data_IF_499821242131
#
_entry.id   IF_499821242131
#
_cell.length_a   1.000
_cell.length_b   1.000
_cell.length_c   1.000
_cell.angle_alpha   90.00
_cell.angle_beta   90.00
_cell.angle_gamma   90.00
#
_symmetry.space_group_name_H-M   'P 1'
#
loop_
_entity.id
_entity.type
_entity.pdbx_description
1 polymer ?
#
# COMPACT_ATOMS: atom_id res chain seq x y z
N UNK A 1 -18.86 -9.29 -14.72
CA UNK A 1 -17.71 -8.12 -14.57
C UNK A 1 -16.67 -8.33 -15.78
N UNK A 2 -16.55 -6.86 -16.12
CA UNK A 2 -15.86 -6.64 -17.66
C UNK A 2 -14.55 -6.59 -17.06
N UNK A 3 -13.46 -7.04 -18.49
CA UNK A 3 -12.24 -6.69 -18.07
C UNK A 3 -11.65 -5.81 -17.72
N UNK A 4 -12.21 -4.98 -17.36
CA UNK A 4 -11.45 -3.18 -17.30
C UNK A 4 -12.08 -3.12 -15.78
N UNK A 5 -12.92 -3.66 -15.12
CA UNK A 5 -13.46 -3.82 -14.15
C UNK A 5 -12.59 -4.68 -13.22
N UNK A 6 -12.00 -5.95 -13.70
CA UNK A 6 -11.21 -6.82 -13.12
C UNK A 6 -9.90 -6.10 -12.98
N UNK A 7 -9.30 -5.61 -14.27
CA UNK A 7 -8.01 -4.69 -13.71
C UNK A 7 -8.08 -3.56 -12.74
N UNK A 8 -9.09 -3.21 -12.43
CA UNK A 8 -9.20 -1.84 -11.48
C UNK A 8 -9.07 -2.62 -10.26
N UNK A 9 -9.90 -3.90 -10.13
CA UNK A 9 -9.58 -4.13 -8.78
C UNK A 9 -8.31 -4.89 -8.61
N UNK A 10 -7.25 -5.18 -9.78
CA UNK A 10 -6.18 -5.88 -9.47
C UNK A 10 -5.07 -5.22 -8.96
N UNK A 11 -5.35 -3.61 -10.01
CA UNK A 11 -4.98 -2.14 -9.60
C UNK A 11 -4.77 -2.08 -7.95
N UNK A 12 -6.39 -2.17 -7.24
CA UNK A 12 -6.87 -1.55 -5.95
C UNK A 12 -6.20 -2.69 -5.12
N UNK A 13 -6.02 -3.92 -5.56
CA UNK A 13 -5.52 -4.50 -4.26
C UNK A 13 -4.40 -4.53 -4.65
N UNK A 14 -3.80 -4.15 -5.65
CA UNK A 14 -2.04 -4.79 -5.48
C UNK A 14 -1.14 -3.26 -4.42
N UNK A 15 -1.82 -2.18 -5.12
CA UNK A 15 -1.94 -1.00 -3.94
C UNK A 15 -1.92 -1.11 -2.74
N UNK A 16 -3.17 -1.67 -2.65
CA UNK A 16 -3.63 -1.90 -1.04
C UNK A 16 -2.71 -2.44 -0.60
N UNK A 17 -2.12 -3.69 -0.76
CA UNK A 17 -1.41 -4.70 -0.27
C UNK A 17 0.32 -4.06 -0.22
N UNK A 18 0.62 -4.00 -1.50
CA UNK A 18 1.89 -3.69 -1.16
C UNK A 18 2.06 -2.27 0.21
N UNK A 19 1.04 -0.97 -0.15
CA UNK A 19 1.57 0.49 0.75
C UNK A 19 1.44 -0.91 1.95
N UNK A 20 0.49 -1.68 2.30
CA UNK A 20 0.25 -2.21 3.93
C UNK A 20 1.86 -3.45 4.10
N UNK A 21 2.56 -3.84 3.14
CA UNK A 21 3.34 -4.39 3.23
C UNK A 21 4.69 -3.56 4.10
N UNK A 22 4.86 -2.78 2.77
CA UNK A 22 6.01 -1.82 3.44
C UNK A 22 5.43 -0.53 4.64
N UNK A 23 4.15 -0.67 4.89
CA UNK A 23 3.70 0.23 6.63
C UNK A 23 3.22 1.24 5.94
N UNK A 24 3.37 2.04 4.43
CA UNK A 24 2.65 3.25 4.33
C UNK A 24 1.64 3.52 4.27
N UNK A 25 0.84 4.76 4.94
CA UNK A 25 -0.28 5.55 5.28
C UNK A 25 -0.64 5.49 4.15
N UNK A 26 -1.83 5.86 3.79
CA UNK A 26 -2.94 6.36 2.70
C UNK A 26 -2.17 7.68 2.24
N UNK A 27 -1.84 8.88 3.25
CA UNK A 27 -1.91 9.87 2.93
C UNK A 27 0.27 9.99 2.55
N UNK A 28 0.62 8.91 2.90
CA UNK A 28 2.16 8.73 2.98
C UNK A 28 2.22 8.45 1.78
N UNK A 29 1.58 7.45 1.44
CA UNK A 29 1.62 6.79 -0.28
C UNK A 29 1.07 8.04 -1.53
N UNK A 30 -0.26 8.69 -0.50
CA UNK A 30 -0.49 9.13 -2.42
C UNK A 30 0.42 10.76 -2.34
N UNK A 31 1.19 10.83 -1.04
CA UNK A 31 1.67 12.18 -1.54
C UNK A 31 3.26 12.06 -2.24
N UNK A 32 3.53 10.44 -2.24
CA UNK A 32 4.26 10.11 -3.26
C UNK A 32 4.12 9.99 -4.16
N UNK A 33 3.37 9.55 -4.79
CA UNK A 33 2.51 9.53 -6.26
C UNK A 33 1.83 10.81 -6.86
N UNK A 34 1.79 11.84 -6.14
CA UNK A 34 1.08 13.17 -6.46
C UNK A 34 -0.04 13.15 -6.67
N UNK A 35 -1.18 12.21 -5.48
CA UNK A 35 -2.72 12.35 -5.76
C UNK A 35 -3.11 12.69 -4.22
N UNK A 36 -4.01 13.32 -4.07
CA UNK A 36 -4.75 13.39 -2.75
C UNK A 36 -4.78 12.01 -2.22
N UNK A 37 -4.93 12.34 -0.65
CA UNK A 37 -5.41 10.94 0.36
C UNK A 37 -6.82 10.26 -0.44
N UNK A 38 -7.86 11.24 -0.19
CA UNK A 38 -9.02 10.94 -0.95
C UNK A 38 -9.42 10.40 -1.77
N UNK A 39 -8.29 10.70 -2.61
CA UNK A 39 -8.37 9.81 -4.04
C UNK A 39 -7.65 8.36 -4.18
N UNK A 40 -6.53 8.36 -3.30
CA UNK A 40 -6.06 6.80 -3.11
C UNK A 40 -6.69 6.30 -2.13
N UNK A 41 -7.56 6.87 -1.14
CA UNK A 41 -8.68 5.73 -0.47
C UNK A 41 -9.71 5.06 -1.59
N UNK A 42 -10.24 6.13 -2.81
CA UNK A 42 -11.29 5.99 -3.33
C UNK A 42 -10.71 4.89 -4.08
N UNK A 43 -9.34 4.73 -4.32
CA UNK A 43 -8.66 3.66 -5.78
C UNK A 43 -9.03 2.81 -4.87
N UNK A 44 -8.59 2.89 -3.82
CA UNK A 44 -8.35 1.46 -2.94
C UNK A 44 -9.81 0.94 -2.49
N UNK A 45 -11.03 1.34 -2.80
CA UNK A 45 -11.99 0.45 -2.60
C UNK A 45 -12.84 0.45 -3.74
N UNK A 46 -12.38 1.20 -4.97
CA UNK A 46 -12.73 0.68 -6.08
C UNK A 46 -14.15 1.90 -6.72
N UNK A 47 -13.80 2.97 -5.99
CA UNK A 47 -14.75 4.23 -6.03
C UNK A 47 -14.03 5.22 -7.42
N UNK A 48 -13.04 4.77 -7.58
CA UNK A 48 -12.62 5.78 -8.44
C UNK A 48 -11.32 4.60 -8.73
N UNK A 49 -10.45 5.43 -10.19
CA UNK A 49 -9.65 4.71 -10.64
C UNK A 49 -8.28 5.54 -10.94
N UNK A 50 -7.26 4.39 -10.47
CA UNK A 50 -6.00 5.95 -10.73
C UNK A 50 -5.26 5.88 -12.44
N UNK A 51 -4.81 7.22 -12.50
CA UNK A 51 -4.37 7.12 -13.48
C UNK A 51 -3.08 6.41 -14.17
N UNK A 52 -2.92 5.97 -15.32
CA UNK A 52 -1.74 4.90 -15.12
C UNK A 52 -0.45 5.53 -15.06
N UNK A 53 0.04 6.85 -15.15
CA UNK A 53 1.08 7.77 -14.53
C UNK A 53 0.97 7.66 -12.80
N UNK A 54 0.24 7.64 -12.00
CA UNK A 54 0.32 7.94 -11.54
C UNK A 54 0.66 6.02 -10.52
N UNK A 55 0.05 4.93 -11.34
CA UNK A 55 0.55 3.92 -10.80
C UNK A 55 1.91 3.56 -11.43
N UNK A 56 2.34 3.50 -12.32
CA UNK A 56 3.78 3.92 -12.45
C UNK A 56 4.50 4.32 -11.42
N UNK A 57 4.60 5.40 -11.04
CA UNK A 57 4.81 6.20 -9.85
C UNK A 57 4.26 5.34 -9.10
N UNK A 58 3.43 4.64 -8.29
CA UNK A 58 3.72 3.96 -7.30
C UNK A 58 4.22 2.86 -7.56
N UNK A 59 4.64 2.29 -8.43
CA UNK A 59 5.24 0.72 -8.92
C UNK A 59 6.52 1.10 -8.40
N UNK A 60 7.29 2.07 -8.64
CA UNK A 60 8.61 2.45 -8.36
C UNK A 60 8.55 3.13 -6.93
N UNK A 61 7.63 3.97 -6.06
CA UNK A 61 7.57 3.59 -5.00
C UNK A 61 7.82 2.17 -4.00
N UNK A 62 7.37 1.50 -4.27
CA UNK A 62 7.33 0.12 -3.91
C UNK A 62 8.37 -0.72 -4.07
N UNK A 63 9.05 -0.74 -5.62
CA UNK A 63 10.13 -1.15 -6.14
C UNK A 63 11.16 -0.81 -4.76
N UNK A 64 11.81 0.83 -4.77
CA UNK A 64 12.66 1.50 -4.04
C UNK A 64 12.46 0.84 -2.73
N UNK A 65 11.14 -0.15 -2.12
CA UNK A 65 11.13 -0.08 -0.99
C UNK A 65 11.05 -2.13 -0.80
N UNK A 66 11.13 -2.50 -1.88
CA UNK A 66 11.88 -4.05 -1.74
C UNK A 66 10.48 -4.58 -1.83
N UNK A 67 9.48 -4.05 -2.80
CA UNK A 67 8.06 -5.00 -3.13
C UNK A 67 8.27 -4.58 -5.10
N UNK A 68 8.27 -6.16 -5.29
CA UNK A 68 8.10 -5.61 -7.16
C UNK A 68 6.35 -6.36 -7.30
N UNK A 69 5.67 -5.51 -7.72
CA UNK A 69 4.08 -5.88 -8.53
C UNK A 69 4.68 -6.43 -10.18
N UNK A 70 4.44 -8.04 -10.31
CA UNK A 70 4.19 -7.97 -11.86
C UNK A 70 3.26 -7.40 -12.31
N UNK A 71 3.32 -6.31 -13.19
CA UNK A 71 2.37 -5.30 -14.01
C UNK A 71 1.58 -6.60 -15.26
N UNK A 72 2.17 -7.42 -15.60
CA UNK A 72 2.07 -8.25 -16.96
C UNK A 72 0.81 -9.45 -16.81
N UNK A 73 0.87 -9.82 -15.61
CA UNK A 73 -0.02 -10.99 -14.92
C UNK A 73 -1.43 -10.58 -15.63
N UNK A 74 -2.62 -11.22 -16.10
CA UNK A 74 -3.44 -10.57 -16.76
C UNK A 74 -5.17 -11.36 -15.71
N UNK A 75 -4.69 -12.29 -14.50
CA UNK A 75 -5.76 -12.73 -14.26
C UNK A 75 -5.41 -12.97 -12.94
N UNK A 76 -4.49 -12.50 -12.17
CA UNK A 76 -4.06 -12.42 -11.05
C UNK A 76 -3.29 -11.02 -10.46
N UNK A 77 -2.83 -11.56 -9.62
CA UNK A 77 -1.74 -10.35 -8.52
C UNK A 77 -0.50 -10.81 -8.07
N UNK A 78 0.20 -10.43 -8.56
CA UNK A 78 1.62 -10.94 -8.02
C UNK A 78 2.56 -9.94 -7.71
N UNK A 79 2.88 -10.57 -6.45
CA UNK A 79 3.32 -9.72 -5.49
C UNK A 79 4.91 -10.11 -5.20
N UNK A 80 6.00 -9.86 -4.89
CA UNK A 80 7.24 -9.93 -4.42
C UNK A 80 7.53 -9.33 -3.20
N UNK A 81 8.16 -9.47 -2.16
CA UNK A 81 8.44 -8.82 -0.87
C UNK A 81 9.45 -9.33 -0.79
N UNK A 82 10.45 -8.45 -0.79
CA UNK A 82 11.77 -8.99 -0.54
C UNK A 82 12.24 -9.10 0.89
N UNK A 83 13.36 -9.85 1.23
CA UNK A 83 14.50 -9.94 2.48
C UNK A 83 14.64 -8.38 2.77
N UNK A 84 14.76 -7.43 1.68
CA UNK A 84 14.61 -6.02 2.50
C UNK A 84 13.60 -5.30 2.96
N UNK A 85 12.60 -5.43 2.00
CA UNK A 85 11.53 -5.11 2.57
C UNK A 85 11.36 -5.66 4.07
N UNK A 86 11.32 -7.05 4.35
CA UNK A 86 10.70 -7.82 5.34
C UNK A 86 11.65 -7.02 6.95
N UNK A 87 13.42 -6.84 6.31
CA UNK A 87 14.14 -6.08 7.19
C UNK A 87 13.61 -4.59 7.63
N UNK A 88 12.96 -3.94 6.59
CA UNK A 88 12.84 -2.58 6.87
C UNK A 88 11.34 -2.46 8.04
N UNK A 89 10.72 -3.53 7.75
CA UNK A 89 8.96 -4.04 8.52
C UNK A 89 9.59 -4.43 9.99
N UNK A 90 10.66 -5.21 10.21
CA UNK A 90 10.93 -5.41 11.43
C UNK A 90 11.56 -4.33 11.80
N UNK A 91 12.66 -3.68 11.35
CA UNK A 91 13.24 -2.21 12.29
C UNK A 91 12.12 -1.42 12.49
N UNK A 92 11.04 -0.87 11.75
CA UNK A 92 10.20 -0.27 12.24
C UNK A 92 9.31 -0.70 13.41
N UNK A 93 9.38 -1.97 13.28
CA UNK A 93 8.29 -2.37 14.27
C UNK A 93 8.82 -2.31 15.99
N UNK A 94 10.44 -2.34 15.77
CA UNK A 94 11.13 -1.83 16.88
C UNK A 94 11.67 -0.61 17.23
N UNK A 95 10.98 0.30 16.43
CA UNK A 95 11.30 1.99 16.62
C UNK A 95 9.65 2.13 17.42
N UNK A 96 9.96 2.35 18.79
CA UNK A 96 9.28 2.84 19.71
C UNK A 96 7.96 4.21 19.40
N UNK A 97 8.41 5.29 18.39
CA UNK A 97 7.96 6.42 18.54
C UNK A 97 7.04 5.84 17.27
N UNK A 98 7.31 5.03 16.50
CA UNK A 98 6.24 4.68 15.48
C UNK A 98 5.03 3.25 15.96
N UNK A 99 5.96 2.58 16.84
CA UNK A 99 5.22 2.02 17.58
C UNK A 99 3.68 2.82 18.38
N UNK A 100 4.13 3.91 18.56
CA UNK A 100 3.37 4.45 19.75
C UNK A 100 2.26 4.92 18.94
N UNK A 101 2.61 5.95 18.07
CA UNK A 101 2.05 6.00 16.92
C UNK A 101 0.69 5.47 16.53
N UNK A 102 1.37 4.05 16.24
CA UNK A 102 0.10 3.66 15.93
C UNK A 102 -0.58 3.08 16.91
N UNK A 103 -0.38 2.82 17.88
CA UNK A 103 -1.17 2.52 18.85
C UNK A 103 -2.03 3.77 19.67
N UNK A 104 -2.13 4.96 18.70
CA UNK A 104 -2.57 5.52 19.45
C UNK A 104 -4.21 5.44 19.68
N UNK A 105 -4.62 4.34 19.06
CA UNK A 105 -5.96 3.97 19.15
C UNK A 105 -6.59 3.66 20.09
N UNK A 106 -6.73 4.30 21.19
CA UNK A 106 -7.14 4.26 22.65
C UNK A 106 -8.02 3.03 23.28
N UNK A 107 -8.55 2.52 22.28
CA UNK A 107 -9.40 1.16 23.22
C UNK A 107 -8.34 0.15 23.64
N UNK A 108 -7.41 0.04 22.36
CA UNK A 108 -6.03 -1.03 22.95
C UNK A 108 -5.46 -0.66 24.33
N UNK A 109 -5.35 0.20 24.28
CA UNK A 109 -4.60 -0.03 25.59
C UNK A 109 -5.72 -0.24 26.96
N UNK A 110 -6.78 0.24 26.94
CA UNK A 110 -7.50 -0.30 27.94
C UNK A 110 -7.54 -1.60 28.12
N UNK A 111 -7.76 -2.28 27.02
CA UNK A 111 -7.75 -3.69 27.07
C UNK A 111 -6.86 -4.57 27.42
N UNK A 112 -5.40 -4.33 27.83
CA UNK A 112 -4.65 -4.56 28.00
C UNK A 112 -4.41 -4.90 28.89
N UNK A 113 -5.02 -4.25 30.04
CA UNK A 113 -4.73 -4.20 31.59
C UNK A 113 -5.80 -4.91 32.13
#
# INVERSE_FOLDING_TARGET
MSIENLDNVRIAVAIKVARTAIGLSQLELAELIGVSKITLARVETLESTLKAESYMQALRVFKERGVYIDPISSDSVHLEITLGCLKTVLDNSKDESKRRSDKKSPSRQSVEK
#
